data_IF_665036090912
#
_entry.id   IF_665036090912
#
_cell.length_a   1.000
_cell.length_b   1.000
_cell.length_c   1.000
_cell.angle_alpha   90.00
_cell.angle_beta   90.00
_cell.angle_gamma   90.00
#
_symmetry.space_group_name_H-M   'P 1'
#
loop_
_entity.id
_entity.type
_entity.pdbx_description
1 polymer ?
#
# COMPACT_ATOMS: atom_id res chain seq x y z
N UNK A 1 10.56 -53.74 -53.58
CA UNK A 1 10.25 -53.20 -52.50
C UNK A 1 10.81 -51.80 -52.35
N UNK A 2 10.31 -50.52 -51.57
CA UNK A 2 10.34 -49.20 -51.95
C UNK A 2 11.95 -48.84 -50.74
N UNK A 3 12.39 -48.58 -51.33
CA UNK A 3 14.19 -47.89 -50.53
C UNK A 3 13.62 -47.11 -49.54
N UNK A 4 13.56 -47.41 -48.38
CA UNK A 4 13.06 -46.52 -47.15
C UNK A 4 15.00 -45.57 -46.96
N UNK A 5 14.77 -44.36 -47.60
CA UNK A 5 16.09 -43.24 -47.25
C UNK A 5 15.97 -43.22 -45.68
N UNK A 6 16.74 -44.06 -45.52
CA UNK A 6 17.14 -43.21 -44.46
C UNK A 6 18.06 -42.21 -43.74
N UNK A 7 17.29 -41.30 -43.30
CA UNK A 7 17.94 -39.73 -43.53
C UNK A 7 18.97 -40.10 -42.59
N UNK A 8 20.39 -39.10 -42.82
CA UNK A 8 21.94 -39.06 -42.17
C UNK A 8 21.22 -38.04 -41.40
N UNK A 9 21.33 -38.43 -39.91
CA UNK A 9 21.12 -37.41 -38.50
C UNK A 9 22.34 -36.60 -38.75
N UNK A 10 22.37 -35.05 -39.39
CA UNK A 10 23.42 -34.16 -39.48
C UNK A 10 23.52 -33.61 -37.80
N UNK A 11 24.90 -33.76 -36.71
CA UNK A 11 25.16 -33.76 -35.61
C UNK A 11 25.27 -31.77 -35.30
N UNK A 12 24.77 -31.81 -34.29
CA UNK A 12 25.01 -30.56 -34.22
C UNK A 12 26.26 -29.82 -34.11
N UNK A 13 26.18 -28.19 -34.62
CA UNK A 13 28.03 -28.04 -34.51
C UNK A 13 28.24 -26.97 -33.02
N UNK A 14 29.16 -27.03 -32.73
CA UNK A 14 29.85 -26.34 -31.48
C UNK A 14 29.36 -25.41 -30.91
N UNK A 15 29.59 -24.48 -31.88
CA UNK A 15 28.83 -22.75 -32.40
C UNK A 15 27.29 -22.30 -32.29
N UNK A 16 26.62 -23.86 -32.47
CA UNK A 16 25.18 -23.91 -32.43
C UNK A 16 24.61 -23.89 -30.80
N UNK A 17 25.46 -24.49 -30.47
CA UNK A 17 25.20 -25.10 -28.78
C UNK A 17 25.80 -23.67 -28.04
N UNK A 18 26.95 -22.74 -28.58
CA UNK A 18 27.35 -22.12 -27.84
C UNK A 18 26.12 -20.63 -28.06
N UNK A 19 25.81 -20.11 -29.28
CA UNK A 19 24.62 -19.45 -29.59
C UNK A 19 23.16 -19.88 -28.82
N UNK A 20 23.05 -20.97 -28.12
CA UNK A 20 21.83 -21.19 -28.03
C UNK A 20 21.59 -21.32 -26.08
N UNK A 21 23.58 -21.42 -25.84
CA UNK A 21 23.21 -20.69 -24.39
C UNK A 21 23.44 -19.58 -24.35
N UNK A 22 23.90 -19.00 -24.82
CA UNK A 22 23.89 -17.46 -24.85
C UNK A 22 22.40 -16.78 -25.09
N UNK A 23 21.83 -17.02 -26.06
CA UNK A 23 20.34 -16.56 -26.23
C UNK A 23 19.40 -16.99 -25.02
N UNK A 24 19.77 -18.15 -24.55
CA UNK A 24 19.18 -18.80 -23.24
C UNK A 24 19.15 -17.74 -22.02
N UNK A 25 21.13 -17.71 -22.09
CA UNK A 25 21.24 -16.47 -21.01
C UNK A 25 20.46 -15.37 -21.17
N UNK A 26 20.35 -14.56 -21.83
CA UNK A 26 20.10 -13.56 -21.96
C UNK A 26 18.34 -13.74 -21.95
N UNK A 27 17.51 -14.48 -22.40
CA UNK A 27 16.47 -14.98 -22.04
C UNK A 27 16.13 -15.22 -20.47
N UNK A 28 17.04 -15.69 -19.74
CA UNK A 28 17.10 -15.85 -18.46
C UNK A 28 17.21 -14.54 -17.48
N UNK A 29 17.97 -13.68 -18.07
CA UNK A 29 18.14 -12.59 -17.47
C UNK A 29 17.01 -11.52 -17.91
N UNK A 30 16.65 -11.59 -18.75
CA UNK A 30 14.99 -10.93 -19.24
C UNK A 30 13.41 -11.49 -18.13
N UNK A 31 13.90 -12.77 -17.98
CA UNK A 31 12.49 -13.01 -17.21
C UNK A 31 12.67 -12.70 -15.28
N UNK A 32 14.15 -12.64 -15.12
CA UNK A 32 13.74 -12.22 -14.09
C UNK A 32 14.46 -10.92 -13.40
N UNK A 33 14.40 -9.93 -14.33
CA UNK A 33 14.09 -8.58 -14.25
C UNK A 33 12.63 -8.68 -14.54
N UNK A 34 11.72 -9.26 -14.91
CA UNK A 34 10.29 -9.20 -15.06
C UNK A 34 9.79 -9.85 -14.62
N UNK A 35 10.32 -10.68 -13.15
CA UNK A 35 10.22 -11.56 -12.35
C UNK A 35 10.31 -10.08 -11.18
N UNK A 36 11.32 -9.71 -10.98
CA UNK A 36 11.60 -8.72 -10.20
C UNK A 36 10.88 -7.73 -9.72
N UNK A 37 10.30 -7.13 -11.20
CA UNK A 37 9.43 -5.88 -11.32
C UNK A 37 7.89 -6.17 -10.96
N UNK A 38 7.59 -7.36 -11.24
CA UNK A 38 6.43 -7.75 -11.06
C UNK A 38 5.87 -7.98 -9.48
N UNK A 39 7.17 -8.53 -8.60
CA UNK A 39 7.00 -8.13 -7.04
C UNK A 39 6.85 -7.14 -6.44
N UNK A 40 7.54 -6.12 -7.16
CA UNK A 40 7.37 -4.67 -6.61
C UNK A 40 5.79 -4.33 -7.00
N UNK A 41 5.32 -4.26 -8.09
CA UNK A 41 3.90 -3.76 -8.10
C UNK A 41 3.03 -4.69 -7.19
N UNK A 42 3.40 -6.14 -6.57
CA UNK A 42 2.19 -6.60 -5.95
C UNK A 42 2.89 -6.03 -4.38
N UNK A 43 3.64 -5.72 -4.12
CA UNK A 43 4.38 -5.05 -2.05
C UNK A 43 3.66 -3.59 -2.09
N UNK A 44 3.89 -3.00 -3.60
CA UNK A 44 3.27 -1.70 -3.08
C UNK A 44 1.52 -1.39 -3.45
N UNK A 45 0.67 -2.28 -4.41
CA UNK A 45 -0.80 -2.35 -4.45
C UNK A 45 -0.86 -3.42 -3.09
N UNK A 46 -0.34 -4.00 -2.43
CA UNK A 46 -0.62 -4.40 -1.28
C UNK A 46 -0.59 -3.19 0.11
N UNK A 47 0.06 -2.74 -0.13
CA UNK A 47 -0.18 -1.47 1.19
C UNK A 47 -1.03 -0.38 0.69
N UNK A 48 -1.32 0.03 -0.66
CA UNK A 48 -2.26 1.18 -0.67
C UNK A 48 -3.37 0.18 -0.52
N UNK A 49 -3.96 -1.23 -0.46
CA UNK A 49 -5.11 -1.65 -0.33
C UNK A 49 -4.92 -1.72 1.28
N UNK A 50 -3.97 -1.85 1.94
CA UNK A 50 -3.92 -1.74 3.46
C UNK A 50 -4.62 -0.39 4.14
N UNK A 51 -4.02 0.62 3.33
CA UNK A 51 -4.22 2.04 3.72
C UNK A 51 -5.63 2.37 3.19
N UNK A 52 -6.12 2.04 2.19
CA UNK A 52 -7.61 1.82 2.07
C UNK A 52 -8.12 0.81 2.67
N UNK A 53 -8.18 0.13 3.27
CA UNK A 53 -8.83 -0.72 4.32
C UNK A 53 -9.40 0.14 5.63
N UNK A 54 -8.06 0.26 5.98
CA UNK A 54 -8.20 1.60 7.42
C UNK A 54 -8.72 2.72 7.49
N UNK A 55 -8.73 3.26 5.91
CA UNK A 55 -9.09 4.80 6.15
C UNK A 55 -10.79 4.07 5.90
N UNK A 56 -11.36 3.30 5.24
CA UNK A 56 -12.53 3.14 5.02
C UNK A 56 -13.04 2.74 6.62
N UNK A 57 -12.75 1.61 7.27
CA UNK A 57 -12.82 1.15 8.52
C UNK A 57 -12.87 2.54 9.08
N UNK A 58 -11.83 3.50 9.16
CA UNK A 58 -12.04 4.58 10.34
C UNK A 58 -13.01 5.57 9.84
N UNK A 59 -13.56 5.97 8.50
CA UNK A 59 -14.53 6.70 8.14
C UNK A 59 -15.64 6.06 8.43
N UNK A 60 -16.27 5.00 8.34
CA UNK A 60 -17.01 3.91 8.96
C UNK A 60 -17.64 4.34 10.26
N UNK A 61 -16.25 4.07 11.21
CA UNK A 61 -16.33 4.43 12.58
C UNK A 61 -16.79 5.74 13.14
N UNK A 62 -16.38 6.49 12.17
CA UNK A 62 -16.83 8.03 12.17
C UNK A 62 -18.09 8.18 12.33
N UNK A 63 -18.60 7.57 10.91
CA UNK A 63 -20.22 7.93 11.04
C UNK A 63 -20.82 7.14 12.07
N UNK A 64 -20.72 5.64 12.34
CA UNK A 64 -21.60 4.95 13.38
C UNK A 64 -21.51 5.86 15.05
N UNK A 65 -20.49 6.56 15.03
CA UNK A 65 -20.49 7.38 16.45
C UNK A 65 -20.56 8.96 16.39
N UNK A 66 -20.87 9.41 14.87
CA UNK A 66 -20.95 10.65 14.99
C UNK A 66 -22.40 10.52 15.13
N UNK A 67 -23.04 9.94 14.32
CA UNK A 67 -25.00 9.17 14.28
C UNK A 67 -25.38 8.99 15.24
N UNK A 68 -24.60 8.02 16.02
CA UNK A 68 -25.50 7.34 17.51
C UNK A 68 -25.25 8.21 18.29
N UNK A 69 -24.14 9.33 18.67
CA UNK A 69 -23.33 10.32 19.99
C UNK A 69 -24.88 11.29 19.82
N UNK A 70 -24.78 11.77 18.48
CA UNK A 70 -25.80 13.33 18.07
C UNK A 70 -27.17 12.70 18.62
N UNK A 71 -27.62 11.12 18.01
CA UNK A 71 -29.10 11.04 18.90
C UNK A 71 -29.18 10.53 19.86
N UNK A 72 -28.66 9.76 20.51
CA UNK A 72 -28.43 9.62 22.20
C UNK A 72 -28.34 10.52 22.91
N UNK A 73 -27.34 11.69 22.89
CA UNK A 73 -26.36 12.44 24.35
C UNK A 73 -27.07 14.04 23.74
N UNK A 74 -27.72 14.12 22.87
CA UNK A 74 -27.53 15.42 22.44
C UNK A 74 -26.77 16.48 22.05
N UNK A 75 -25.25 15.55 22.45
CA UNK A 75 -23.84 16.53 21.67
C UNK A 75 -23.80 16.51 20.22
N UNK A 76 -23.98 17.90 20.31
CA UNK A 76 -23.80 18.88 19.00
C UNK A 76 -22.46 18.84 18.76
N UNK A 77 -21.69 18.75 17.76
CA UNK A 77 -20.74 18.95 17.24
C UNK A 77 -19.78 17.28 17.48
N UNK A 78 -20.20 16.07 17.78
CA UNK A 78 -19.10 15.12 17.79
C UNK A 78 -18.01 15.02 16.96
N UNK A 79 -18.13 15.12 15.57
CA UNK A 79 -17.67 14.81 14.34
C UNK A 79 -15.89 15.56 14.48
N UNK A 80 -15.75 17.06 15.27
CA UNK A 80 -14.82 17.88 15.42
C UNK A 80 -14.29 17.06 16.57
N UNK A 81 -14.39 16.14 17.41
CA UNK A 81 -13.71 15.18 17.84
C UNK A 81 -12.60 14.52 17.73
N UNK A 82 -13.16 13.85 16.56
CA UNK A 82 -12.10 13.26 15.68
C UNK A 82 -10.93 13.68 15.12
N UNK A 83 -10.48 15.33 14.99
CA UNK A 83 -9.89 15.92 14.30
C UNK A 83 -8.59 14.88 15.02
N UNK A 84 -7.62 15.17 13.71
CA UNK A 84 -6.23 14.38 14.42
C UNK A 84 -5.08 14.87 13.41
N UNK A 85 -4.54 16.04 13.49
CA UNK A 85 -3.01 16.34 12.87
C UNK A 85 -2.14 15.00 12.84
N UNK A 86 -1.55 14.44 13.06
CA UNK A 86 -0.37 13.33 12.88
C UNK A 86 -1.02 12.10 14.17
N UNK A 87 -0.16 11.18 13.85
CA UNK A 87 -0.48 9.53 14.34
C UNK A 87 0.12 9.99 15.75
N UNK A 88 1.19 10.88 16.53
CA UNK A 88 1.41 10.94 18.06
C UNK A 88 0.39 12.17 18.60
N UNK A 89 -0.69 12.69 18.13
CA UNK A 89 -1.69 13.31 18.60
C UNK A 89 -3.00 12.41 18.97
N UNK A 90 -2.71 10.96 18.51
CA UNK A 90 -3.68 9.68 18.91
C UNK A 90 -3.85 9.73 20.17
N UNK A 91 -5.38 9.54 20.93
CA UNK A 91 -5.10 9.02 22.46
C UNK A 91 -4.40 7.62 22.61
N UNK A 92 -4.16 7.70 24.13
CA UNK A 92 -4.30 6.19 24.28
C UNK A 92 -5.33 5.11 24.47
N UNK A 93 -5.05 4.04 24.46
CA UNK A 93 -6.17 2.77 23.99
C UNK A 93 -7.12 3.68 25.47
N UNK A 94 -8.25 3.21 24.92
CA UNK A 94 -9.31 3.57 25.57
C UNK A 94 -10.82 2.66 25.78
N UNK A 95 -11.05 1.20 26.49
CA UNK A 95 -12.66 0.45 26.22
C UNK A 95 -13.83 1.25 26.48
N UNK A 96 -13.44 2.51 27.58
CA UNK A 96 -14.99 3.08 27.84
C UNK A 96 -15.31 4.60 26.98
N UNK A 97 -14.35 4.98 26.30
CA UNK A 97 -14.53 5.81 24.99
C UNK A 97 -14.17 5.27 23.57
N UNK A 98 -15.53 5.68 22.88
CA UNK A 98 -15.14 4.51 21.64
C UNK A 98 -14.22 5.29 20.73
N UNK A 99 -14.51 6.76 20.52
CA UNK A 99 -13.42 7.99 20.20
C UNK A 99 -12.28 7.63 19.95
N UNK A 100 -12.17 7.33 21.87
CA UNK A 100 -10.57 7.32 21.79
C UNK A 100 -9.74 6.02 21.47
N UNK A 101 -10.30 5.19 21.94
CA UNK A 101 -10.22 3.38 20.98
C UNK A 101 -9.98 3.79 19.45
N UNK A 102 -10.88 4.21 18.94
CA UNK A 102 -10.68 4.47 17.22
C UNK A 102 -9.90 4.87 16.85
N UNK A 103 -9.51 6.28 17.55
CA UNK A 103 -7.85 6.62 16.92
C UNK A 103 -6.69 6.42 17.77
N UNK A 104 -7.00 5.22 19.03
CA UNK A 104 -5.61 4.35 19.01
C UNK A 104 -5.52 3.28 18.14
N UNK A 105 -6.55 2.75 17.47
CA UNK A 105 -6.67 1.96 16.63
C UNK A 105 -5.70 2.37 15.24
N UNK A 106 -6.56 3.44 14.86
CA UNK A 106 -6.49 3.82 13.38
C UNK A 106 -4.97 3.97 13.74
N UNK A 107 -4.10 4.35 14.29
CA UNK A 107 -2.53 4.78 14.63
C UNK A 107 -1.66 3.56 14.91
N UNK A 108 -2.15 2.66 15.75
CA UNK A 108 -1.24 1.38 15.50
C UNK A 108 -1.70 0.59 14.58
N UNK A 109 -2.79 0.63 13.75
CA UNK A 109 -2.68 -0.14 12.08
C UNK A 109 -1.78 0.66 11.27
N UNK A 110 -2.51 1.82 11.14
CA UNK A 110 -1.15 2.68 10.59
C UNK A 110 0.61 2.42 10.54
N UNK A 111 0.89 2.36 11.94
CA UNK A 111 2.58 2.28 12.47
C UNK A 111 2.25 0.79 12.18
N UNK A 112 1.90 -0.20 12.36
CA UNK A 112 1.99 -1.87 12.21
C UNK A 112 2.33 -1.96 10.65
N UNK A 113 1.57 -1.61 9.18
CA UNK A 113 1.77 -1.86 8.24
C UNK A 113 3.06 -0.63 7.53
N UNK A 114 3.10 0.32 8.25
CA UNK A 114 4.27 1.48 7.42
C UNK A 114 5.16 1.46 8.64
N UNK A 115 5.31 1.18 9.70
CA UNK A 115 6.35 1.17 10.54
C UNK A 115 6.68 2.77 10.51
N UNK A 116 7.95 2.84 11.10
CA UNK A 116 8.30 4.53 11.49
C UNK A 116 7.96 5.38 10.26
N UNK A 117 8.15 4.98 9.14
CA UNK A 117 7.37 6.09 7.81
C UNK A 117 6.00 6.03 8.29
N UNK A 118 5.25 5.63 8.78
CA UNK A 118 3.27 5.38 8.66
C UNK A 118 2.98 6.92 9.54
N UNK A 119 2.54 7.66 8.61
CA UNK A 119 1.52 9.00 8.58
C UNK A 119 0.29 9.16 8.36
N UNK A 120 -0.74 9.33 9.11
CA UNK A 120 -1.46 9.72 9.36
C UNK A 120 -2.52 10.88 9.78
N UNK A 121 -3.85 11.37 9.30
CA UNK A 121 -4.09 12.44 9.46
C UNK A 121 -5.75 12.72 9.53
N UNK A 122 -6.71 13.60 10.30
CA UNK A 122 -7.89 13.08 9.60
C UNK A 122 -8.20 14.77 10.49
N UNK A 123 -8.62 15.25 8.76
CA UNK A 123 -8.76 16.81 8.82
C UNK A 123 -10.84 16.81 8.53
N UNK A 124 -11.28 17.42 9.23
CA UNK A 124 -13.01 17.56 9.79
C UNK A 124 -13.16 19.26 9.42
N UNK A 125 -12.64 19.92 9.46
CA UNK A 125 -11.90 21.32 9.33
C UNK A 125 -13.52 21.94 8.04
N UNK A 126 -13.85 21.01 7.10
CA UNK A 126 -14.74 20.96 5.92
C UNK A 126 -15.64 20.26 6.03
N UNK A 127 -16.23 20.30 8.26
CA UNK A 127 -17.70 19.83 8.16
C UNK A 127 -18.98 20.18 7.26
N UNK A 128 -19.44 19.12 7.26
CA UNK A 128 -19.60 17.53 6.97
C UNK A 128 -18.63 16.66 6.23
N UNK A 129 -17.66 17.65 5.56
CA UNK A 129 -16.99 16.44 4.92
C UNK A 129 -15.77 15.95 5.78
N UNK A 130 -14.93 14.86 5.35
CA UNK A 130 -14.07 14.39 6.23
C UNK A 130 -12.69 14.03 5.52
N UNK A 131 -12.23 14.27 5.57
CA UNK A 131 -10.70 13.84 5.01
C UNK A 131 -9.65 13.17 5.56
N UNK A 132 -9.74 11.98 5.35
CA UNK A 132 -8.30 11.00 5.77
C UNK A 132 -7.70 10.66 5.19
N UNK A 133 -6.10 11.06 5.56
CA UNK A 133 -5.03 11.19 4.63
C UNK A 133 -3.66 10.24 5.35
N UNK A 134 -3.37 9.18 4.46
CA UNK A 134 -2.38 7.76 5.04
C UNK A 134 -1.56 7.88 4.19
N UNK A 135 -0.35 8.07 5.02
CA UNK A 135 1.14 8.35 4.11
C UNK A 135 1.76 6.79 4.95
N UNK A 136 2.76 6.65 3.62
CA UNK A 136 3.82 5.80 4.16
C UNK A 136 5.32 5.74 3.33
N UNK A 137 6.25 5.08 2.98
CA UNK A 137 7.36 5.46 2.45
C UNK A 137 7.47 4.00 1.24
N UNK A 138 7.72 4.17 0.16
CA UNK A 138 8.17 2.72 -0.68
C UNK A 138 9.49 2.75 -0.86
N UNK A 139 10.34 3.28 0.07
CA UNK A 139 11.69 3.11 0.11
C UNK A 139 12.56 1.59 0.10
N UNK A 140 11.48 0.98 0.26
CA UNK A 140 11.72 -0.88 0.08
C UNK A 140 11.78 -1.38 -1.61
N UNK A 141 10.48 -0.94 -2.34
CA UNK A 141 10.30 -1.08 -3.36
C UNK A 141 11.62 -0.30 -4.51
N UNK A 142 12.31 0.77 -3.95
CA UNK A 142 13.07 1.85 -4.65
C UNK A 142 14.57 0.90 -4.48
N UNK A 143 14.70 0.40 -3.44
CA UNK A 143 16.32 0.30 -3.31
C UNK A 143 16.61 -0.95 -4.11
N UNK A 144 15.65 -1.73 -4.31
CA UNK A 144 16.09 -2.76 -5.15
C UNK A 144 16.12 -2.42 -6.77
N UNK A 145 15.99 -1.41 -7.32
CA UNK A 145 16.08 -0.86 -8.49
C UNK A 145 17.29 -0.60 -8.85
N UNK A 146 17.85 0.52 -7.65
CA UNK A 146 19.65 1.20 -8.02
C UNK A 146 20.30 0.16 -7.81
N UNK A 147 20.50 -0.28 -6.86
CA UNK A 147 21.54 -1.43 -6.71
C UNK A 147 21.71 -2.36 -7.82
N UNK A 148 20.90 -2.47 -8.92
CA UNK A 148 21.34 -3.13 -10.70
C UNK A 148 21.71 -2.08 -11.30
N UNK A 149 21.82 -0.59 -11.58
CA UNK A 149 22.06 0.49 -12.62
C UNK A 149 22.66 1.71 -11.51
N UNK A 150 22.57 2.09 -10.63
CA UNK A 150 23.11 3.33 -10.31
C UNK A 150 23.56 3.69 -8.50
N UNK A 151 24.97 3.38 -8.11
CA UNK A 151 24.85 3.82 -6.97
C UNK A 151 24.95 5.42 -6.42
N UNK A 152 23.66 5.62 -6.67
CA UNK A 152 22.79 7.17 -5.92
C UNK A 152 22.13 6.48 -5.19
N UNK A 153 22.11 7.44 -3.66
CA UNK A 153 21.36 6.88 -2.82
C UNK A 153 19.74 7.09 -3.25
N UNK A 154 18.83 5.96 -3.78
CA UNK A 154 17.40 6.32 -3.53
C UNK A 154 17.00 7.54 -2.45
N UNK A 155 16.21 8.47 -3.49
CA UNK A 155 15.23 9.46 -2.45
C UNK A 155 14.01 8.76 -1.81
N UNK A 156 13.84 8.21 -0.90
CA UNK A 156 12.30 7.54 -0.80
C UNK A 156 11.00 8.12 -1.27
N UNK A 157 10.65 7.87 -2.23
CA UNK A 157 9.18 8.22 -2.65
C UNK A 157 8.35 7.75 -1.53
N UNK A 158 7.37 8.59 -1.22
CA UNK A 158 6.46 9.23 0.27
C UNK A 158 5.20 8.37 -0.87
N UNK A 159 4.49 7.72 -0.70
CA UNK A 159 2.97 7.14 -1.40
C UNK A 159 2.15 7.93 -0.09
N UNK A 160 0.62 8.29 -0.79
CA UNK A 160 -0.11 8.96 0.09
C UNK A 160 -1.22 8.16 -0.41
N UNK A 161 -2.39 8.06 0.23
CA UNK A 161 -3.75 7.30 0.06
C UNK A 161 -4.67 8.35 0.78
N UNK A 162 -5.47 8.97 0.04
CA UNK A 162 -6.96 10.21 0.71
C UNK A 162 -7.90 10.02 0.46
N UNK A 163 -8.78 9.83 1.40
CA UNK A 163 -10.17 9.35 1.45
C UNK A 163 -11.02 10.51 2.24
N UNK A 164 -11.78 11.36 1.60
CA UNK A 164 -12.64 12.32 1.45
C UNK A 164 -14.45 11.84 1.16
N UNK A 165 -15.09 11.93 2.34
CA UNK A 165 -16.40 11.45 2.35
C UNK A 165 -16.92 12.43 3.46
N UNK A 166 -18.76 12.60 3.15
CA UNK A 166 -19.35 13.19 3.91
C UNK A 166 -19.91 12.13 5.40
N UNK A 167 -20.21 12.67 6.12
CA UNK A 167 -20.68 11.91 7.47
C UNK A 167 -21.81 12.73 8.03
N UNK A 168 -22.84 11.91 7.93
CA UNK A 168 -24.16 12.57 8.65
C UNK A 168 -24.24 13.53 9.60
N UNK A 169 -24.88 14.50 9.38
CA UNK A 169 -25.06 15.28 10.86
C UNK A 169 -26.12 15.69 10.55
N UNK A 170 -27.65 14.93 10.84
CA UNK A 170 -28.86 15.38 10.84
C UNK A 170 -28.52 16.68 12.14
N UNK A 171 -29.21 17.51 11.85
CA UNK A 171 -29.60 18.82 12.61
C UNK A 171 -30.33 18.83 13.66
#
# INVERSE_FOLDING_TARGET
MPNETRHRQTGMTLIEVLVSVLILAIGLLGAAAIQLNALKYTDSSTLRSQASFIAYDMMDRIRANVDGNASANGSTNVLATYSLANLAAAPAANLNKARDQDLYDFSKNITTFAGASGTGSIDVSSAPAVTITIGWSDARATGASDNAISNTAATASGQVFVLTSRVGVDP
#
